data_IF_650045747352
#
_entry.id   IF_650045747352
#
_cell.length_a   1.000
_cell.length_b   1.000
_cell.length_c   1.000
_cell.angle_alpha   90.00
_cell.angle_beta   90.00
_cell.angle_gamma   90.00
#
_symmetry.space_group_name_H-M   'P 1'
#
loop_
_entity.id
_entity.type
_entity.pdbx_description
1 polymer ?
#
# COMPACT_ATOMS: atom_id res chain seq x y z
N UNK A 1 7.74 24.78 12.88
CA UNK A 1 8.71 23.67 13.03
C UNK A 1 7.23 22.21 13.10
N UNK A 2 7.95 20.90 12.31
CA UNK A 2 6.99 19.92 12.49
C UNK A 2 7.20 19.04 13.82
N UNK A 3 6.33 18.22 14.20
CA UNK A 3 6.94 17.35 15.61
C UNK A 3 6.84 15.73 14.51
N UNK A 4 7.31 15.10 14.90
CA UNK A 4 7.62 13.46 14.82
C UNK A 4 6.43 13.11 15.20
N UNK A 5 5.91 12.26 14.28
CA UNK A 5 4.53 11.48 14.48
C UNK A 5 4.16 10.00 15.84
N UNK A 6 5.81 9.83 16.04
CA UNK A 6 5.49 8.54 16.33
C UNK A 6 6.25 9.56 18.19
N UNK A 7 7.09 9.93 18.24
CA UNK A 7 7.63 10.42 19.81
C UNK A 7 7.54 11.84 20.15
N UNK A 8 6.45 12.43 19.59
CA UNK A 8 6.30 13.91 19.73
C UNK A 8 7.61 14.87 19.68
N UNK A 9 8.98 14.47 19.52
CA UNK A 9 9.79 14.91 19.26
C UNK A 9 10.13 16.34 18.45
N UNK A 10 11.25 16.86 18.07
CA UNK A 10 11.40 17.63 16.24
C UNK A 10 11.29 16.77 15.62
N UNK A 11 10.76 16.73 14.30
CA UNK A 11 10.86 16.20 12.97
C UNK A 11 11.62 16.61 12.14
N UNK A 12 13.22 16.28 11.52
CA UNK A 12 14.19 16.36 10.70
C UNK A 12 14.43 15.79 9.86
N UNK A 13 13.97 13.80 9.36
CA UNK A 13 14.11 13.26 8.97
C UNK A 13 13.52 13.55 7.16
N UNK A 14 13.95 13.58 6.00
CA UNK A 14 13.33 14.19 4.91
C UNK A 14 13.61 12.12 4.51
N UNK A 15 12.82 12.17 3.09
CA UNK A 15 12.50 10.84 2.68
C UNK A 15 12.26 9.76 3.11
N UNK A 16 11.29 9.70 4.67
CA UNK A 16 11.04 8.82 5.13
C UNK A 16 9.55 8.36 4.18
N UNK A 17 10.28 6.45 4.09
CA UNK A 17 9.59 5.67 3.38
C UNK A 17 7.86 5.35 4.34
N UNK A 18 6.51 5.50 3.85
CA UNK A 18 5.23 5.11 4.71
C UNK A 18 5.67 3.56 4.48
N UNK A 19 5.58 2.84 3.42
CA UNK A 19 6.13 1.35 3.13
C UNK A 19 7.62 0.95 3.00
N UNK A 20 8.05 0.01 3.75
CA UNK A 20 9.71 -0.26 3.90
C UNK A 20 9.72 -0.30 2.18
N UNK A 21 11.31 0.37 1.69
CA UNK A 21 11.43 0.35 0.72
C UNK A 21 11.77 -1.13 0.10
N UNK A 22 11.92 -2.07 0.54
CA UNK A 22 12.02 -3.18 0.16
C UNK A 22 11.07 -4.37 0.14
N UNK A 23 9.71 -4.13 0.24
CA UNK A 23 8.08 -4.06 -0.43
C UNK A 23 7.88 -3.14 -1.82
N UNK A 24 8.03 -2.26 -1.20
CA UNK A 24 7.63 -1.12 -2.37
C UNK A 24 8.30 -1.03 -3.62
N UNK A 25 9.97 -1.43 -3.54
CA UNK A 25 10.48 -1.85 -4.99
C UNK A 25 10.14 -3.23 -6.18
N UNK A 26 8.91 -3.96 -5.02
CA UNK A 26 8.68 -5.28 -5.87
C UNK A 26 7.29 -4.87 -6.46
N UNK A 27 6.66 -3.90 -6.43
CA UNK A 27 5.53 -2.45 -6.88
C UNK A 27 5.68 -1.78 -8.16
N UNK A 28 6.41 -0.99 -7.53
CA UNK A 28 7.15 0.15 -8.32
C UNK A 28 8.33 0.07 -8.85
N UNK A 29 8.69 -0.73 -9.34
CA UNK A 29 10.39 -1.14 -9.97
C UNK A 29 10.01 -1.46 -11.00
N UNK A 30 10.65 -0.84 -12.37
CA UNK A 30 11.20 -1.71 -13.70
C UNK A 30 11.40 -3.34 -13.71
N UNK A 31 10.61 -4.36 -14.36
CA UNK A 31 11.20 -5.84 -14.34
C UNK A 31 12.80 -5.55 -14.39
N UNK A 32 12.96 -6.35 -13.63
CA UNK A 32 14.33 -6.96 -13.57
C UNK A 32 15.63 -5.78 -13.63
N UNK A 33 15.50 -4.54 -12.78
CA UNK A 33 15.71 -3.65 -12.31
C UNK A 33 15.76 -3.52 -10.60
N UNK A 34 17.15 -3.74 -10.17
CA UNK A 34 17.19 -3.67 -8.34
C UNK A 34 18.11 -2.23 -8.75
N UNK A 35 17.48 -1.45 -7.54
CA UNK A 35 18.02 -0.50 -6.80
C UNK A 35 16.91 1.00 -6.49
N UNK A 36 17.42 1.65 -5.73
CA UNK A 36 17.33 2.95 -5.29
C UNK A 36 16.72 4.20 -6.16
N UNK A 37 15.85 4.85 -6.46
CA UNK A 37 15.60 5.90 -7.47
C UNK A 37 15.24 5.09 -8.78
N UNK A 38 14.65 4.40 -9.11
CA UNK A 38 14.79 3.64 -10.14
C UNK A 38 12.53 3.54 -9.90
N UNK A 39 11.94 4.02 -9.14
CA UNK A 39 10.86 3.80 -9.17
C UNK A 39 9.72 4.49 -10.40
N UNK A 40 8.83 3.48 -10.39
CA UNK A 40 8.28 3.43 -11.84
C UNK A 40 6.51 3.23 -11.69
N UNK A 41 5.94 4.36 -11.00
CA UNK A 41 4.78 3.73 -10.82
C UNK A 41 3.51 4.28 -11.15
N UNK A 42 1.97 4.14 -10.65
CA UNK A 42 0.84 4.58 -11.04
C UNK A 42 0.07 4.78 -9.64
N UNK A 43 -0.83 5.53 -9.38
CA UNK A 43 -1.31 5.62 -8.15
C UNK A 43 -2.97 5.76 -9.12
N UNK A 44 -3.47 5.12 -8.20
CA UNK A 44 -5.14 5.23 -9.13
C UNK A 44 -6.11 5.70 -7.77
N UNK A 45 -6.37 6.72 -8.43
CA UNK A 45 -7.48 7.63 -7.52
C UNK A 45 -8.76 8.00 -8.61
N UNK A 46 -9.64 8.21 -7.23
CA UNK A 46 -11.34 8.65 -7.75
C UNK A 46 -11.34 9.39 -8.55
N UNK A 47 -10.22 11.01 -8.46
CA UNK A 47 -10.05 12.19 -8.95
C UNK A 47 -8.77 11.92 -10.62
N UNK A 48 -7.98 11.73 -9.93
CA UNK A 48 -7.27 12.30 -11.29
C UNK A 48 -6.09 11.13 -10.87
N UNK A 49 -5.85 10.04 -11.68
CA UNK A 49 -4.88 8.68 -12.00
C UNK A 49 -3.84 9.46 -11.99
N UNK A 50 -2.40 9.05 -11.35
CA UNK A 50 -1.22 9.53 -11.31
C UNK A 50 -0.09 8.91 -11.59
N UNK A 51 1.14 9.13 -12.64
CA UNK A 51 2.43 8.30 -12.22
C UNK A 51 3.62 9.34 -11.72
N UNK A 52 4.38 8.77 -11.17
CA UNK A 52 5.58 8.69 -10.20
C UNK A 52 6.98 8.14 -10.90
N UNK A 53 7.91 8.72 -10.81
CA UNK A 53 9.08 7.96 -10.91
C UNK A 53 10.16 8.25 -10.38
N UNK A 54 11.46 7.50 -10.11
CA UNK A 54 12.36 7.61 -9.46
C UNK A 54 13.18 8.47 -10.25
N UNK A 55 14.45 9.41 -9.40
CA UNK A 55 15.30 10.17 -10.23
C UNK A 55 16.51 9.53 -11.08
N UNK A 56 16.69 8.10 -10.69
CA UNK A 56 17.54 7.34 -11.71
C UNK A 56 17.01 7.00 -13.03
N UNK A 57 15.86 7.25 -12.90
CA UNK A 57 14.74 6.34 -14.52
C UNK A 57 15.54 7.38 -15.57
N UNK A 58 15.74 6.55 -16.76
CA UNK A 58 16.21 7.66 -18.05
C UNK A 58 15.08 8.34 -18.58
N UNK A 59 14.95 9.48 -19.01
CA UNK A 59 14.06 10.62 -19.66
C UNK A 59 13.58 9.80 -21.31
N UNK A 60 14.07 8.71 -21.99
CA UNK A 60 14.18 8.00 -22.99
C UNK A 60 12.73 6.99 -22.55
N UNK A 61 12.79 6.36 -21.44
CA UNK A 61 12.10 5.07 -20.68
C UNK A 61 10.85 5.81 -19.81
N UNK A 62 10.91 7.34 -19.07
CA UNK A 62 10.07 7.75 -19.05
C UNK A 62 8.85 8.46 -20.20
N UNK A 63 9.68 8.93 -21.43
CA UNK A 63 9.03 9.02 -22.12
C UNK A 63 7.94 7.95 -23.17
N UNK A 64 8.61 6.71 -23.10
CA UNK A 64 7.98 5.28 -23.13
C UNK A 64 6.78 4.67 -22.61
N UNK A 65 6.81 5.14 -21.48
CA UNK A 65 5.91 4.84 -20.61
C UNK A 65 4.86 5.74 -19.79
N UNK A 66 5.31 6.88 -20.09
CA UNK A 66 4.57 7.85 -19.55
C UNK A 66 4.00 9.36 -20.94
N UNK A 67 4.82 9.13 -21.66
CA UNK A 67 4.58 9.94 -23.05
C UNK A 67 5.62 11.38 -22.59
N UNK A 68 5.67 12.41 -23.39
CA UNK A 68 6.63 13.41 -23.81
C UNK A 68 6.66 14.12 -22.17
N UNK A 69 7.71 13.76 -21.06
CA UNK A 69 7.71 14.39 -19.79
C UNK A 69 8.65 15.86 -20.31
N UNK A 70 8.32 17.26 -19.41
CA UNK A 70 8.92 18.30 -19.63
C UNK A 70 9.55 18.23 -18.24
N UNK A 71 9.90 19.41 -18.28
CA UNK A 71 11.22 20.08 -16.69
C UNK A 71 9.99 19.94 -15.95
N UNK A 72 9.02 20.77 -15.92
CA UNK A 72 7.22 20.81 -15.05
C UNK A 72 7.46 19.81 -13.97
N UNK A 73 7.03 18.58 -15.07
CA UNK A 73 6.80 16.94 -14.40
C UNK A 73 7.72 16.86 -13.28
N UNK A 74 9.06 16.39 -14.43
CA UNK A 74 10.74 16.45 -13.71
C UNK A 74 10.48 17.15 -12.31
N UNK A 75 10.30 18.31 -11.74
CA UNK A 75 10.46 19.42 -10.66
C UNK A 75 9.35 19.24 -9.83
N UNK A 76 8.30 18.73 -10.08
CA UNK A 76 6.70 18.34 -9.63
C UNK A 76 6.92 17.23 -9.36
N UNK A 77 7.50 16.37 -9.68
CA UNK A 77 7.39 14.96 -9.34
C UNK A 77 7.63 14.35 -7.53
N UNK A 78 6.72 13.85 -6.85
CA UNK A 78 6.44 13.36 -6.05
C UNK A 78 6.07 11.88 -5.51
N UNK A 79 7.09 10.94 -5.05
CA UNK A 79 6.62 9.46 -4.32
C UNK A 79 6.10 9.43 -3.71
N UNK A 80 4.82 9.26 -3.80
CA UNK A 80 3.35 9.29 -2.81
C UNK A 80 3.66 8.89 -1.27
N UNK A 81 4.55 7.34 -1.45
CA UNK A 81 4.56 6.94 0.12
C UNK A 81 6.22 7.54 0.76
N UNK A 82 6.49 8.47 0.14
CA UNK A 82 7.45 9.58 0.73
C UNK A 82 7.12 10.75 1.16
N UNK A 83 7.69 10.52 2.15
CA UNK A 83 7.05 12.19 3.12
C UNK A 83 8.85 12.31 3.81
N UNK A 84 8.41 14.03 3.88
CA UNK A 84 9.55 14.57 4.19
C UNK A 84 8.94 15.40 5.82
N UNK A 85 10.19 15.31 6.90
CA UNK A 85 9.90 15.76 8.32
C UNK A 85 8.70 15.23 8.50
N UNK A 86 8.16 14.05 8.73
CA UNK A 86 7.35 13.23 9.68
C UNK A 86 7.40 12.50 10.70
N UNK A 87 9.25 11.96 10.55
CA UNK A 87 9.54 11.45 11.54
C UNK A 87 11.09 12.14 11.99
N UNK A 88 11.54 12.03 13.49
CA UNK A 88 12.98 12.27 13.88
C UNK A 88 14.60 11.13 13.03
N UNK A 89 15.11 11.57 13.37
CA UNK A 89 16.38 10.61 13.04
C UNK A 89 16.05 9.69 13.87
N UNK A 90 15.78 9.20 14.96
CA UNK A 90 15.95 8.03 16.60
C UNK A 90 15.04 6.86 16.00
N UNK A 91 13.72 7.81 15.83
CA UNK A 91 12.51 7.27 15.04
C UNK A 91 12.89 6.07 13.73
N UNK A 92 13.31 7.06 12.81
CA UNK A 92 13.34 6.58 11.75
C UNK A 92 14.80 5.54 11.70
N UNK A 93 15.63 5.11 12.20
CA UNK A 93 16.40 4.96 12.74
C UNK A 93 16.00 2.94 12.84
N UNK A 94 15.07 3.74 14.44
CA UNK A 94 13.95 2.34 14.90
C UNK A 94 13.93 1.31 14.11
N UNK A 95 12.99 2.48 12.75
CA UNK A 95 12.09 1.65 11.88
C UNK A 95 12.82 1.04 10.80
N UNK A 96 13.88 1.70 10.54
CA UNK A 96 15.45 0.70 10.18
C UNK A 96 15.44 -0.43 10.57
N UNK A 97 15.63 -0.22 11.47
CA UNK A 97 16.04 -1.84 12.66
C UNK A 97 14.81 -3.23 12.37
N UNK A 98 13.86 -2.52 12.44
CA UNK A 98 12.13 -3.03 12.37
C UNK A 98 12.62 -3.78 10.82
N UNK A 99 12.90 -3.15 9.89
CA UNK A 99 12.65 -3.51 8.34
C UNK A 99 13.54 -4.29 8.23
N UNK A 100 15.21 -4.23 8.45
CA UNK A 100 16.07 -5.04 8.22
C UNK A 100 15.81 -6.20 9.09
N UNK A 101 15.59 -6.53 10.12
CA UNK A 101 14.96 -7.85 10.84
C UNK A 101 14.29 -8.75 10.06
N UNK A 102 13.29 -8.07 9.68
CA UNK A 102 11.93 -8.59 8.82
C UNK A 102 12.87 -8.88 7.38
N UNK A 103 13.12 -7.78 6.83
CA UNK A 103 13.47 -8.25 5.01
C UNK A 103 13.99 -9.76 5.16
N UNK A 104 15.11 -9.98 6.22
CA UNK A 104 15.65 -11.48 6.24
C UNK A 104 14.68 -12.21 6.09
N UNK A 105 13.15 -12.60 6.65
CA UNK A 105 12.22 -13.70 6.70
C UNK A 105 11.87 -13.54 5.11
N UNK A 106 11.65 -12.75 4.08
CA UNK A 106 10.85 -12.61 2.64
C UNK A 106 11.18 -13.85 1.78
N UNK A 107 13.01 -14.03 1.72
CA UNK A 107 13.28 -15.41 0.90
C UNK A 107 13.33 -16.42 1.77
N UNK A 108 12.70 -16.71 3.16
CA UNK A 108 12.77 -18.04 3.60
C UNK A 108 12.68 -19.72 2.72
N UNK A 109 13.51 -20.24 3.09
CA UNK A 109 13.67 -21.69 2.81
C UNK A 109 12.63 -22.45 2.52
N UNK A 110 11.72 -22.20 3.87
CA UNK A 110 10.75 -23.26 4.29
C UNK A 110 9.39 -23.01 3.68
N UNK A 111 9.18 -21.93 2.64
CA UNK A 111 8.05 -21.97 1.60
C UNK A 111 7.69 -23.57 1.42
N UNK A 112 6.26 -24.00 1.82
CA UNK A 112 5.69 -25.20 1.28
C UNK A 112 4.72 -24.22 1.03
N UNK A 113 4.40 -25.18 -0.33
CA UNK A 113 2.98 -24.50 -1.43
C UNK A 113 1.43 -25.24 -0.78
N UNK A 114 1.56 -25.94 0.06
CA UNK A 114 0.35 -26.52 1.09
C UNK A 114 0.14 -26.02 2.31
N UNK A 115 0.76 -25.25 2.73
CA UNK A 115 -0.06 -25.03 4.26
C UNK A 115 0.44 -23.55 4.74
N UNK A 116 0.29 -23.41 6.17
CA UNK A 116 0.79 -22.11 7.27
C UNK A 116 2.15 -22.76 6.77
N UNK A 117 3.48 -21.78 6.93
CA UNK A 117 4.61 -22.00 7.37
C UNK A 117 5.25 -20.67 8.24
N UNK A 118 6.36 -21.22 9.16
CA UNK A 118 7.13 -20.18 9.65
C UNK A 118 8.04 -19.07 9.00
N UNK A 119 7.80 -17.99 9.71
CA UNK A 119 8.97 -16.65 8.41
C UNK A 119 10.66 -16.82 9.42
N UNK A 120 10.40 -17.48 10.34
CA UNK A 120 11.52 -17.70 11.30
C UNK A 120 11.73 -16.52 11.62
N UNK A 121 11.19 -15.25 12.06
CA UNK A 121 11.42 -14.05 12.72
C UNK A 121 10.49 -14.74 14.21
N UNK A 122 11.09 -13.82 15.27
CA UNK A 122 9.68 -13.99 16.35
C UNK A 122 8.69 -13.43 16.24
N UNK A 123 7.50 -13.87 16.50
CA UNK A 123 6.37 -12.80 16.27
C UNK A 123 6.41 -11.83 17.21
N UNK A 124 7.05 -11.49 17.51
CA UNK A 124 6.69 -9.94 18.56
C UNK A 124 7.68 -8.73 17.78
N UNK A 125 9.23 -9.07 17.08
CA UNK A 125 9.26 -8.30 16.16
C UNK A 125 8.30 -8.49 14.52
N UNK A 126 7.84 -9.70 14.74
CA UNK A 126 7.02 -9.42 13.23
C UNK A 126 5.64 -8.41 13.52
N UNK A 127 4.97 -8.64 14.46
CA UNK A 127 4.41 -8.25 15.08
C UNK A 127 4.58 -6.12 15.34
N UNK A 128 5.33 -5.62 15.49
CA UNK A 128 5.96 -4.58 15.95
C UNK A 128 6.29 -4.32 14.49
N UNK A 129 6.92 -4.79 13.17
CA UNK A 129 7.27 -4.61 11.94
C UNK A 129 5.56 -4.18 11.36
N UNK A 130 4.87 -5.26 11.61
CA UNK A 130 3.13 -5.05 10.79
C UNK A 130 2.37 -3.68 11.63
N UNK A 131 3.03 -3.62 12.92
CA UNK A 131 2.16 -2.17 13.62
C UNK A 131 2.92 -0.89 13.28
N UNK A 132 4.40 -1.11 12.89
CA UNK A 132 4.93 0.09 12.00
C UNK A 132 4.26 0.06 10.85
N UNK A 133 3.84 -0.08 10.07
CA UNK A 133 3.55 -0.54 8.21
C UNK A 133 2.40 0.40 8.31
N UNK A 134 1.16 -0.59 9.50
CA UNK A 134 0.07 -0.24 9.60
C UNK A 134 -0.08 1.31 10.40
N UNK A 135 0.54 1.78 10.95
CA UNK A 135 0.36 3.21 11.86
C UNK A 135 1.26 4.50 10.53
N UNK A 136 2.10 4.15 9.97
CA UNK A 136 2.75 4.88 9.03
C UNK A 136 2.01 5.00 7.88
N UNK A 137 0.95 3.70 7.41
CA UNK A 137 0.09 4.12 6.19
C UNK A 137 -1.03 4.80 6.96
N UNK A 138 -1.32 4.69 8.55
CA UNK A 138 -2.94 5.51 8.68
C UNK A 138 -2.57 6.94 8.75
N UNK A 139 -1.15 7.41 9.11
CA UNK A 139 -0.93 8.88 9.31
C UNK A 139 -0.43 9.75 8.01
N UNK A 140 0.06 8.93 6.80
CA UNK A 140 0.18 9.24 5.71
C UNK A 140 -1.26 9.75 5.13
N UNK A 141 -0.71 10.76 4.30
CA UNK A 141 -1.92 11.65 4.00
C UNK A 141 -1.95 10.89 2.34
N UNK A 142 -1.29 10.42 1.79
CA UNK A 142 -1.07 10.15 0.71
C UNK A 142 -1.35 8.13 0.35
N UNK A 143 -1.80 7.96 1.48
CA UNK A 143 -1.55 6.24 1.58
C UNK A 143 -3.07 5.67 1.11
N UNK A 144 -3.94 6.43 1.31
CA UNK A 144 -5.39 6.13 1.51
C UNK A 144 -6.06 5.59 2.37
N UNK A 145 -5.16 5.05 3.61
CA UNK A 145 -5.29 3.88 4.30
C UNK A 145 -5.86 5.00 5.28
N UNK A 146 -6.81 4.94 6.34
CA UNK A 146 -6.93 5.36 7.54
C UNK A 146 -7.65 4.70 8.70
N UNK A 147 -7.30 4.16 10.12
CA UNK A 147 -7.62 3.79 10.79
C UNK A 147 -8.55 4.79 11.70
N UNK A 148 -8.89 3.77 12.23
CA UNK A 148 -9.56 4.65 13.54
C UNK A 148 -8.56 5.34 14.88
N UNK A 149 -9.11 7.16 15.02
CA UNK A 149 -7.97 7.49 15.74
C UNK A 149 -7.49 7.05 17.45
N UNK A 150 -8.09 6.35 17.54
CA UNK A 150 -8.16 5.42 18.85
C UNK A 150 -7.10 4.24 18.90
N UNK A 151 -6.77 3.49 17.82
CA UNK A 151 -6.34 2.60 16.89
C UNK A 151 -4.72 3.21 16.55
N UNK A 152 -4.87 4.31 15.60
CA UNK A 152 -3.98 4.93 15.54
C UNK A 152 -3.35 5.02 16.90
N UNK A 153 -3.40 5.99 17.51
CA UNK A 153 -3.09 6.26 18.77
C UNK A 153 -2.65 5.57 19.72
N UNK A 154 -3.24 3.67 19.88
CA UNK A 154 -2.56 2.74 20.45
C UNK A 154 -1.30 2.29 19.64
N UNK A 155 -1.55 2.30 18.41
CA UNK A 155 -0.12 1.46 17.80
C UNK A 155 1.01 2.96 17.79
N UNK A 156 0.98 4.34 18.38
CA UNK A 156 1.84 5.10 18.37
C UNK A 156 2.30 5.02 19.76
N UNK A 157 1.75 4.75 20.77
CA UNK A 157 2.36 4.48 21.95
C UNK A 157 2.99 3.36 21.99
N UNK A 158 2.77 2.34 21.22
CA UNK A 158 3.40 0.55 21.42
C UNK A 158 4.49 1.05 20.77
N UNK A 159 4.58 1.98 19.72
CA UNK A 159 5.94 2.01 19.11
C UNK A 159 6.75 3.20 19.54
N UNK A 160 6.27 4.31 20.06
CA UNK A 160 7.22 5.09 21.28
C UNK A 160 7.68 4.48 22.16
N UNK A 161 6.93 3.43 23.02
CA UNK A 161 7.45 3.07 24.12
C UNK A 161 8.56 1.83 24.03
N UNK A 162 8.49 1.23 22.71
CA UNK A 162 9.83 0.26 21.82
C UNK A 162 10.43 1.23 21.52
N UNK A 163 10.67 2.68 21.04
CA UNK A 163 11.50 3.32 20.29
C UNK A 163 12.36 3.73 21.79
N UNK A 164 11.64 4.22 22.76
CA UNK A 164 12.34 4.59 24.20
C UNK A 164 13.30 3.85 24.93
N UNK A 165 12.63 2.73 25.12
CA UNK A 165 13.28 1.71 26.09
C UNK A 165 13.54 0.39 25.82
N UNK A 166 12.71 0.07 24.07
CA UNK A 166 13.05 -1.41 24.27
C UNK A 166 11.75 -2.44 24.74
N UNK A 167 11.06 -1.48 25.34
CA UNK A 167 9.38 -2.51 26.24
C UNK A 167 8.31 -2.12 25.14
N UNK A 168 7.71 -3.27 25.72
CA UNK A 168 6.18 -3.61 25.10
C UNK A 168 5.27 -3.08 25.87
N UNK A 169 4.00 -2.18 25.64
CA UNK A 169 3.06 -2.20 26.57
C UNK A 169 2.47 -3.68 26.53
N UNK A 170 1.53 -3.93 27.87
CA UNK A 170 0.16 -5.07 27.56
C UNK A 170 -0.70 -5.02 26.41
N UNK A 171 -0.80 -3.47 25.80
CA UNK A 171 -1.63 -3.00 25.05
C UNK A 171 -1.29 -3.65 23.30
N UNK A 172 -0.04 -4.23 23.50
CA UNK A 172 0.17 -5.43 22.16
C UNK A 172 -0.68 -6.33 22.07
N UNK A 173 -1.04 -6.84 23.15
CA UNK A 173 -1.64 -8.34 23.51
C UNK A 173 -3.31 -8.34 23.15
N UNK A 174 -3.57 -7.03 22.70
CA UNK A 174 -5.02 -6.07 21.90
C UNK A 174 -4.69 -7.03 20.31
N UNK A 175 -3.90 -6.68 19.89
CA UNK A 175 -3.28 -6.84 18.54
C UNK A 175 -3.22 -8.70 18.05
N UNK A 176 -4.09 -8.23 16.86
CA UNK A 176 -3.90 -9.96 16.25
C UNK A 176 -3.91 -9.82 15.01
N UNK A 177 -3.04 -11.00 14.48
CA UNK A 177 -3.18 -10.54 12.43
C UNK A 177 -3.06 -12.20 11.90
N UNK A 178 -4.30 -12.08 10.79
CA UNK A 178 -3.40 -13.35 10.08
C UNK A 178 -2.73 -12.79 8.82
N UNK A 179 -1.80 -13.37 8.30
CA UNK A 179 -0.71 -13.05 7.17
C UNK A 179 -0.99 -14.13 5.79
N UNK A 180 -1.20 -13.75 4.82
CA UNK A 180 -1.39 -14.43 3.24
C UNK A 180 -0.48 -14.16 2.56
N UNK A 181 0.31 -15.04 1.87
CA UNK A 181 1.63 -14.33 1.05
C UNK A 181 1.02 -15.38 -0.19
N UNK A 182 1.35 -15.12 -1.68
CA UNK A 182 1.20 -15.43 -2.51
C UNK A 182 2.72 -15.84 -3.06
N UNK A 183 3.47 -16.90 -2.36
CA UNK A 183 4.94 -16.52 -2.46
C UNK A 183 5.21 -16.77 -4.49
N UNK A 184 6.17 -15.57 -4.70
CA UNK A 184 7.38 -15.59 -6.24
C UNK A 184 6.07 -14.72 -7.03
N UNK A 185 5.11 -14.58 -6.59
CA UNK A 185 3.44 -14.20 -7.28
C UNK A 185 4.74 -13.09 -8.31
N UNK A 186 4.98 -11.59 -7.40
CA UNK A 186 5.38 -10.69 -7.83
C UNK A 186 6.65 -10.65 -9.24
N UNK A 187 7.39 -12.22 -8.98
CA UNK A 187 8.25 -12.68 -10.55
C UNK A 187 8.11 -12.25 -11.50
N UNK A 188 6.14 -12.72 -11.85
CA UNK A 188 6.21 -13.62 -12.73
C UNK A 188 4.73 -12.24 -12.98
N UNK A 189 4.14 -11.63 -12.14
CA UNK A 189 2.97 -10.75 -12.27
C UNK A 189 3.12 -9.06 -11.58
N UNK A 190 2.44 -7.90 -11.82
CA UNK A 190 2.86 -7.00 -11.71
C UNK A 190 1.82 -6.94 -10.20
N UNK A 191 2.06 -6.43 -8.65
CA UNK A 191 1.25 -6.57 -7.53
C UNK A 191 0.98 -4.95 -7.61
N UNK A 192 0.22 -4.69 -6.60
CA UNK A 192 -0.10 -3.51 -5.86
C UNK A 192 -0.30 -3.20 -4.42
N UNK A 193 -0.50 -1.99 -4.02
CA UNK A 193 -0.71 -1.29 -2.44
C UNK A 193 -1.93 -1.06 -2.56
N UNK A 194 -2.69 -1.37 -2.18
CA UNK A 194 -4.32 -1.27 -1.61
C UNK A 194 -4.78 -1.78 -0.76
N UNK A 195 -6.12 -1.06 -0.07
CA UNK A 195 -6.99 -1.19 0.83
C UNK A 195 -8.51 -1.13 0.77
N UNK A 196 -9.40 -2.45 1.51
CA UNK A 196 -10.56 -1.65 1.48
C UNK A 196 -11.02 -0.88 2.37
N UNK A 197 -11.60 0.47 1.76
CA UNK A 197 -12.17 1.34 2.37
C UNK A 197 -13.30 1.12 3.30
N UNK A 198 -14.33 -0.28 2.88
CA UNK A 198 -15.24 -0.84 3.26
C UNK A 198 -14.85 -1.07 5.10
N UNK A 199 -13.48 -1.84 5.16
CA UNK A 199 -12.83 -2.73 6.51
C UNK A 199 -12.55 -1.75 7.46
N UNK A 200 -13.26 -1.60 8.69
CA UNK A 200 -12.53 -0.33 9.42
C UNK A 200 -12.04 -1.19 10.78
N UNK A 201 -12.24 -2.36 10.98
CA UNK A 201 -11.46 -3.30 11.73
C UNK A 201 -12.43 -4.62 11.68
N UNK A 202 -11.45 -5.66 11.10
CA UNK A 202 -10.33 -5.97 11.18
C UNK A 202 -10.02 -4.92 9.66
N UNK A 203 -8.61 -4.47 9.77
CA UNK A 203 -8.04 -3.89 8.46
C UNK A 203 -7.77 -4.62 7.47
N UNK A 204 -7.99 -4.31 6.00
CA UNK A 204 -7.24 -5.41 5.21
C UNK A 204 -6.53 -4.92 4.27
N UNK A 205 -5.43 -5.12 4.11
CA UNK A 205 -4.52 -4.25 3.56
C UNK A 205 -3.24 -5.61 2.05
N UNK A 206 -3.60 -5.41 1.40
CA UNK A 206 -2.55 -5.75 0.41
C UNK A 206 -1.39 -5.06 0.03
N UNK A 207 -0.21 -5.60 0.43
CA UNK A 207 1.37 -4.97 0.00
C UNK A 207 1.86 -6.45 -0.65
N UNK A 208 2.14 -5.68 -2.23
CA UNK A 208 2.88 -7.05 -2.93
C UNK A 208 2.09 -8.55 -3.13
N UNK A 209 3.09 -9.17 -2.76
CA UNK A 209 2.23 -10.67 -2.50
C UNK A 209 1.77 -10.62 -1.28
N UNK A 210 1.28 -10.21 -0.67
CA UNK A 210 0.89 -10.27 0.86
C UNK A 210 -0.59 -9.74 0.66
N UNK A 211 -0.75 -10.38 1.72
CA UNK A 211 -2.62 -10.34 2.59
C UNK A 211 -2.69 -9.43 3.65
N UNK A 212 -2.69 -8.73 4.42
CA UNK A 212 -2.45 -8.46 5.59
C UNK A 212 -4.18 -8.52 6.45
N UNK A 213 -4.68 -9.52 7.22
CA UNK A 213 -5.74 -9.36 7.91
C UNK A 213 -5.25 -8.69 9.52
N UNK A 214 -5.30 -7.15 10.14
CA UNK A 214 -5.35 -6.85 11.19
C UNK A 214 -6.29 -6.62 12.06
N UNK A 215 -6.27 -6.88 13.36
CA UNK A 215 -6.98 -6.44 14.07
C UNK A 215 -7.06 -5.83 15.43
N UNK A 216 -7.61 -5.40 16.10
CA UNK A 216 -7.36 -4.63 17.63
C UNK A 216 -8.64 -5.22 17.92
N UNK A 217 -8.26 -5.86 19.37
CA UNK A 217 -10.06 -5.98 20.41
C UNK A 217 -10.57 -7.08 19.65
N UNK A 218 -10.73 -7.27 18.44
CA UNK A 218 -11.41 -8.52 17.65
C UNK A 218 -10.45 -9.06 17.35
N UNK A 219 -11.26 -10.59 17.03
CA UNK A 219 -10.82 -11.75 16.15
C UNK A 219 -10.93 -11.14 14.77
N UNK A 220 -9.43 -11.41 13.89
CA UNK A 220 -8.91 -11.17 13.02
C UNK A 220 -9.87 -12.09 11.62
N UNK A 221 -11.42 -12.20 11.75
CA UNK A 221 -12.17 -12.90 11.01
C UNK A 221 -12.72 -11.97 9.77
N UNK A 222 -12.49 -12.15 8.59
CA UNK A 222 -13.26 -11.55 7.42
C UNK A 222 -13.29 -12.57 6.20
N UNK A 223 -14.07 -13.37 6.02
CA UNK A 223 -14.19 -14.63 4.38
C UNK A 223 -14.42 -13.47 3.28
N UNK A 224 -14.49 -12.47 3.35
CA UNK A 224 -14.26 -11.66 2.30
C UNK A 224 -13.51 -10.56 1.99
N UNK A 225 -13.32 -10.50 1.10
CA UNK A 225 -12.30 -9.19 0.76
C UNK A 225 -12.64 -8.88 -0.71
N UNK A 226 -13.30 -7.82 -1.06
CA UNK A 226 -14.10 -7.16 -2.54
C UNK A 226 -14.88 -8.60 -3.14
N UNK A 227 -15.61 -9.41 -2.38
CA UNK A 227 -16.64 -11.00 -2.36
C UNK A 227 -15.60 -12.04 -2.65
N UNK A 228 -14.27 -11.81 -2.98
CA UNK A 228 -13.20 -13.04 -2.90
C UNK A 228 -12.82 -13.50 -1.57
N UNK A 229 -13.29 -14.86 -1.47
CA UNK A 229 -12.77 -15.71 -0.25
C UNK A 229 -11.33 -16.03 -0.06
N UNK A 230 -11.23 -15.86 1.06
CA UNK A 230 -9.70 -16.26 1.27
C UNK A 230 -9.89 -17.14 2.50
N UNK A 231 -10.86 -17.82 2.91
CA UNK A 231 -10.30 -18.73 3.80
C UNK A 231 -9.69 -18.65 4.99
N UNK A 232 -10.15 -17.56 5.71
CA UNK A 232 -9.08 -17.08 6.36
C UNK A 232 -9.56 -17.96 8.28
N UNK A 233 -10.35 -18.95 8.06
CA UNK A 233 -10.13 -20.20 8.52
C UNK A 233 -8.70 -20.75 8.84
N UNK A 234 -8.33 -21.07 7.87
CA UNK A 234 -7.20 -22.19 7.41
C UNK A 234 -5.79 -21.22 8.25
N UNK A 235 -5.89 -19.79 7.97
CA UNK A 235 -4.68 -19.02 8.41
C UNK A 235 -4.28 -19.30 9.85
N UNK A 236 -3.29 -19.58 10.94
CA UNK A 236 -2.68 -18.90 11.63
C UNK A 236 -2.96 -17.79 11.92
N UNK A 237 -3.50 -17.59 13.24
CA UNK A 237 -3.39 -16.20 13.73
C UNK A 237 -2.36 -15.88 14.50
N UNK A 238 -1.38 -14.59 14.16
CA UNK A 238 -0.48 -14.29 14.72
C UNK A 238 -0.46 -13.01 16.21
N UNK A 239 0.31 -13.22 17.05
CA UNK A 239 -0.24 -12.40 18.46
C UNK A 239 1.16 -12.15 18.90
N UNK A 240 1.15 -11.59 19.99
CA UNK A 240 2.28 -11.94 20.87
C UNK A 240 2.33 -13.23 21.72
N UNK A 241 3.49 -14.14 21.92
CA UNK A 241 3.38 -14.85 22.89
C UNK A 241 3.72 -16.33 22.24
N UNK A 242 3.61 -16.38 20.29
CA UNK A 242 4.07 -17.00 19.46
C UNK A 242 5.66 -17.36 19.50
N UNK A 243 5.83 -18.42 19.28
CA UNK A 243 7.66 -18.32 19.19
C UNK A 243 7.99 -17.89 17.51
N UNK A 244 6.90 -17.65 16.54
CA UNK A 244 7.84 -17.33 15.46
C UNK A 244 6.59 -16.95 14.37
N UNK A 245 6.21 -15.83 13.71
CA UNK A 245 4.89 -15.82 12.90
C UNK A 245 5.04 -16.89 11.64
N UNK A 246 3.73 -16.87 11.95
CA UNK A 246 3.11 -17.98 10.60
C UNK A 246 2.16 -17.26 9.54
N UNK A 247 2.51 -17.76 8.32
CA UNK A 247 2.51 -17.20 6.98
C UNK A 247 1.35 -18.38 6.65
N UNK A 248 0.11 -17.75 5.84
CA UNK A 248 -0.59 -18.94 5.14
C UNK A 248 -0.36 -18.80 3.57
N UNK A 249 0.04 -20.00 3.03
CA UNK A 249 0.69 -20.02 1.56
C UNK A 249 -1.14 -19.44 0.72
N UNK A 250 -0.81 -18.80 0.03
CA UNK A 250 -2.15 -18.29 -0.97
C UNK A 250 -1.75 -18.68 -2.16
N UNK A 251 -2.73 -19.14 -2.80
CA UNK A 251 -2.64 -19.64 -4.43
C UNK A 251 -3.20 -18.34 -5.30
N UNK A 252 -1.92 -18.10 -6.24
CA UNK A 252 -2.36 -17.10 -7.03
C UNK A 252 -3.22 -16.48 -7.86
N UNK A 253 -4.24 -17.36 -8.21
CA UNK A 253 -5.96 -17.48 -8.37
C UNK A 253 -6.18 -16.42 -7.38
N UNK A 254 -5.98 -16.57 -6.40
CA UNK A 254 -6.94 -15.59 -5.30
C UNK A 254 -6.38 -14.41 -5.21
N UNK A 255 -4.69 -14.02 -5.15
CA UNK A 255 -4.27 -12.88 -4.91
C UNK A 255 -4.51 -11.80 -6.62
N UNK A 256 -4.41 -12.83 -7.92
CA UNK A 256 -5.10 -11.91 -9.07
C UNK A 256 -6.63 -11.89 -9.17
N UNK A 257 -7.47 -12.49 -8.79
CA UNK A 257 -8.99 -12.43 -8.32
C UNK A 257 -8.84 -11.34 -7.75
N UNK A 258 -8.48 -11.18 -6.29
CA UNK A 258 -8.26 -9.74 -5.68
C UNK A 258 -8.30 -8.68 -6.10
N UNK A 259 -6.81 -8.69 -6.92
CA UNK A 259 -6.06 -7.43 -7.80
C UNK A 259 -7.00 -7.31 -8.72
N UNK A 260 -7.65 -7.98 -9.17
CA UNK A 260 -8.83 -7.60 -10.34
C UNK A 260 -10.17 -6.82 -9.72
N UNK A 261 -10.42 -7.46 -8.93
CA UNK A 261 -11.66 -6.47 -8.24
C UNK A 261 -11.44 -5.82 -7.42
N UNK A 262 -10.03 -5.08 -7.19
CA UNK A 262 -9.97 -3.87 -7.06
C UNK A 262 -9.99 -2.97 -7.84
N UNK A 263 -9.20 -3.52 -9.12
CA UNK A 263 -9.19 -2.56 -9.87
C UNK A 263 -11.01 -1.98 -10.75
N UNK A 264 -11.49 -3.30 -10.78
CA UNK A 264 -12.79 -3.23 -11.49
C UNK A 264 -13.88 -2.34 -10.40
N UNK A 265 -13.68 -2.13 -9.03
CA UNK A 265 -13.79 -1.21 -7.69
C UNK A 265 -12.97 -0.05 -8.28
N UNK A 266 -11.57 0.43 -8.63
CA UNK A 266 -11.54 1.59 -8.89
C UNK A 266 -12.05 2.55 -10.19
N UNK A 267 -12.15 1.45 -11.21
CA UNK A 267 -12.40 2.12 -12.39
C UNK A 267 -14.09 2.55 -11.91
N UNK A 268 -14.98 1.63 -11.53
CA UNK A 268 -16.33 2.19 -11.62
C UNK A 268 -16.72 3.39 -10.43
N UNK A 269 -15.41 3.64 -9.47
CA UNK A 269 -15.70 4.22 -8.89
C UNK A 269 -14.83 5.94 -9.49
N UNK A 270 -14.12 6.05 -10.19
CA UNK A 270 -13.21 6.50 -11.35
C UNK A 270 -14.35 7.21 -11.85
N UNK A 271 -15.32 6.34 -12.67
CA UNK A 271 -16.37 6.66 -13.62
C UNK A 271 -17.21 7.28 -13.35
N UNK A 272 -17.88 7.28 -11.93
CA UNK A 272 -18.81 7.92 -11.19
C UNK A 272 -18.41 9.25 -10.64
N UNK A 273 -17.19 9.10 -10.61
CA UNK A 273 -16.19 10.74 -9.80
C UNK A 273 -16.06 12.04 -11.17
N UNK A 274 -15.86 11.20 -12.31
CA UNK A 274 -15.87 11.75 -13.93
C UNK A 274 -17.30 12.18 -13.73
N UNK A 275 -18.48 11.36 -13.47
CA UNK A 275 -20.03 12.10 -14.27
C UNK A 275 -20.20 12.89 -13.46
N UNK A 276 -20.16 12.69 -12.12
CA UNK A 276 -20.20 13.93 -11.29
C UNK A 276 -19.80 15.34 -11.47
N UNK A 277 -18.28 15.08 -11.90
CA UNK A 277 -17.24 15.97 -12.39
C UNK A 277 -18.21 17.31 -13.94
N UNK A 278 -18.75 16.28 -14.74
CA UNK A 278 -19.28 16.34 -16.01
C UNK A 278 -20.53 17.29 -15.45
N UNK A 279 -21.34 16.76 -14.49
CA UNK A 279 -22.88 17.00 -14.22
C UNK A 279 -22.67 18.99 -13.66
N UNK A 280 -21.26 19.24 -12.73
CA UNK A 280 -21.15 20.21 -12.49
C UNK A 280 -20.61 21.35 -13.43
N UNK A 281 -19.47 20.83 -14.50
CA UNK A 281 -19.13 21.53 -15.72
C UNK A 281 -20.09 21.92 -16.50
N UNK A 282 -21.51 20.82 -16.93
CA UNK A 282 -22.93 21.18 -18.14
C UNK A 282 -23.49 22.19 -16.71
N UNK A 283 -24.06 22.40 -15.75
CA UNK A 283 -24.37 22.89 -14.81
C UNK A 283 -23.85 24.60 -14.38
N UNK A 284 -22.41 24.78 -14.52
CA UNK A 284 -21.43 25.90 -14.67
C UNK A 284 -22.39 26.70 -16.08
N UNK A 285 -21.72 26.07 -16.99
CA UNK A 285 -22.24 26.50 -18.60
C UNK A 285 -23.77 26.56 -18.74
N UNK A 286 -24.61 26.89 -17.62
CA UNK A 286 -26.01 26.60 -17.79
C UNK A 286 -26.73 26.41 -18.84
N UNK A 287 -26.43 25.22 -19.07
CA UNK A 287 -27.14 23.96 -19.75
C UNK A 287 -28.10 22.80 -19.23
N UNK A 288 -28.07 23.23 -17.86
CA UNK A 288 -29.15 22.37 -16.94
C UNK A 288 -28.64 22.13 -15.68
N UNK A 289 -28.88 20.85 -14.89
CA UNK A 289 -28.78 20.48 -13.54
C UNK A 289 -27.92 19.60 -13.59
N UNK A 290 -27.81 18.64 -14.72
CA UNK A 290 -27.32 17.40 -14.87
C UNK A 290 -26.61 17.10 -16.43
N UNK A 291 -25.51 16.35 -16.94
CA UNK A 291 -25.25 16.37 -17.84
C UNK A 291 -26.09 14.93 -18.33
N UNK A 292 -27.11 14.60 -19.86
CA UNK A 292 -27.09 13.75 -20.06
C UNK A 292 -26.71 12.60 -20.23
N UNK A 293 -26.90 11.32 -19.68
CA UNK A 293 -26.37 9.94 -19.57
C UNK A 293 -25.22 9.67 -20.59
N UNK A 294 -25.75 9.54 -22.18
CA UNK A 294 -25.37 9.32 -23.22
C UNK A 294 -23.90 10.37 -23.45
N UNK A 295 -24.12 10.97 -23.15
CA UNK A 295 -22.85 12.06 -23.37
C UNK A 295 -21.87 11.91 -22.40
N UNK A 296 -22.33 11.64 -21.13
CA UNK A 296 -20.85 11.71 -20.23
C UNK A 296 -20.23 9.88 -20.67
N UNK A 297 -21.03 8.72 -21.03
CA UNK A 297 -20.82 7.51 -21.62
C UNK A 297 -19.80 7.81 -22.93
N UNK A 298 -19.94 9.05 -23.39
CA UNK A 298 -19.23 9.48 -24.55
C UNK A 298 -17.83 9.92 -24.13
N UNK A 299 -17.98 10.94 -23.19
CA UNK A 299 -16.67 10.91 -22.48
C UNK A 299 -16.02 10.21 -22.32
N UNK A 300 -16.44 9.19 -21.35
CA UNK A 300 -15.88 8.20 -20.81
C UNK A 300 -15.03 7.83 -21.44
N UNK A 301 -15.62 7.48 -22.67
CA UNK A 301 -15.24 6.14 -23.77
C UNK A 301 -14.04 7.00 -24.40
N UNK A 302 -14.08 8.28 -24.69
CA UNK A 302 -12.93 9.24 -25.53
C UNK A 302 -11.92 9.17 -24.58
N UNK A 303 -12.40 9.20 -23.02
CA UNK A 303 -10.88 9.30 -22.20
C UNK A 303 -10.30 7.79 -22.21
N UNK A 304 -11.11 6.61 -22.30
CA UNK A 304 -10.13 5.43 -22.42
C UNK A 304 -9.77 4.89 -23.60
N UNK A 305 -9.91 5.50 -24.67
CA UNK A 305 -9.33 5.32 -26.28
C UNK A 305 -8.23 5.98 -26.29
N UNK A 306 -8.01 7.03 -25.24
CA UNK A 306 -6.38 7.50 -25.66
C UNK A 306 -5.21 6.43 -26.00
N UNK A 307 -4.98 6.71 -27.29
CA UNK A 307 -4.41 5.31 -28.47
C UNK A 307 -3.25 5.00 -27.48
N UNK A 308 -2.81 3.69 -28.04
CA UNK A 308 -1.36 3.22 -27.99
C UNK A 308 -0.40 4.17 -28.03
N UNK A 309 0.71 3.91 -27.57
CA UNK A 309 2.04 4.23 -28.08
C UNK A 309 1.88 4.13 -29.10
N UNK A 310 2.29 5.53 -30.18
CA UNK A 310 2.47 5.09 -31.69
C UNK A 310 3.30 4.41 -32.08
N UNK A 311 3.62 2.79 -32.32
CA UNK A 311 4.79 2.34 -32.62
C UNK A 311 5.47 3.33 -33.59
N UNK A 312 6.27 3.88 -33.61
CA UNK A 312 7.38 3.75 -34.60
C UNK A 312 8.82 3.19 -34.15
N UNK A 313 7.87 1.66 -35.20
CA UNK A 313 9.17 0.56 -35.72
C UNK A 313 8.68 1.01 -37.38
N UNK A 314 9.84 1.65 -37.79
CA UNK A 314 10.72 1.41 -39.12
C UNK A 314 9.97 1.69 -40.48
#
# INVERSE_FOLDING_TARGET
MKTCKICSSAADKTGSHIVPHFLMKRIDTEEGKKGRDKELGFVISEKNPSSYFGRGASLEKLNEIFGEIDETRINNNQIPLVEDYIFCHKCENELAELESNYSKSINNPSFNSDRNYSSKISADKALLFWISIMYRLSISANSGVKMLPEHEELLREILDLHFSSHSVNKSIERIRYKLFRAYDYSSKNSTVLHFNPKNINPYLVVIDEYILIFSIDTEPLTNKFYSVNLHTENAVENNIGHETESLYCLDYAVLSKLNQAFFDTAAERYKLTLFEQCDIIYAKAGLGRSMPPAMKEEIFENIARVEKPVNLTT
#
